data_IF_923968495663
#
_entry.id   IF_923968495663
#
_cell.length_a   1.000
_cell.length_b   1.000
_cell.length_c   1.000
_cell.angle_alpha   90.00
_cell.angle_beta   90.00
_cell.angle_gamma   90.00
#
_symmetry.space_group_name_H-M   'P 1'
#
loop_
_entity.id
_entity.type
_entity.pdbx_description
1 polymer ?
#
# COMPACT_ATOMS: atom_id res chain seq x y z
N UNK A 1 -2.50 -1.95 -21.74
CA UNK A 1 -3.81 -2.56 -20.38
C UNK A 1 -3.50 -2.90 -19.25
N UNK A 2 -3.65 -1.93 -18.29
CA UNK A 2 -2.72 -2.00 -16.98
C UNK A 2 -4.04 -1.59 -16.15
N UNK A 3 -5.28 -1.21 -15.97
CA UNK A 3 -5.96 -0.59 -15.71
C UNK A 3 -7.16 -1.09 -14.72
N UNK A 4 -7.58 -0.43 -13.14
CA UNK A 4 -8.36 -0.94 -12.55
C UNK A 4 -9.69 -0.90 -12.21
N UNK A 5 -9.94 -1.96 -13.32
CA UNK A 5 -11.30 -1.67 -13.56
C UNK A 5 -12.47 -2.26 -12.66
N UNK A 6 -13.36 -1.17 -12.84
CA UNK A 6 -14.64 -0.85 -11.75
C UNK A 6 -13.73 -0.17 -10.26
N UNK A 7 -14.48 -0.24 -9.16
CA UNK A 7 -13.40 0.32 -8.02
C UNK A 7 -13.85 1.59 -8.13
N UNK A 8 -14.70 2.45 -8.72
CA UNK A 8 -14.75 3.88 -8.92
C UNK A 8 -14.84 4.86 -7.36
N UNK A 9 -15.77 4.28 -6.45
CA UNK A 9 -15.86 4.56 -5.19
C UNK A 9 -14.69 4.60 -4.20
N UNK A 10 -13.70 3.91 -4.27
CA UNK A 10 -12.57 3.41 -3.64
C UNK A 10 -11.88 4.42 -4.41
N UNK A 11 -11.09 4.44 -5.64
CA UNK A 11 -10.84 4.95 -6.16
C UNK A 11 -10.40 6.50 -6.49
N UNK A 12 -11.63 7.15 -6.30
CA UNK A 12 -12.00 8.31 -5.71
C UNK A 12 -11.67 8.72 -4.06
N UNK A 13 -11.91 7.90 -3.46
CA UNK A 13 -11.59 7.97 -1.66
C UNK A 13 -10.09 7.72 -1.90
N UNK A 14 -9.18 7.27 -2.55
CA UNK A 14 -7.61 7.20 -3.02
C UNK A 14 -6.88 8.28 -3.37
N UNK A 15 -7.77 8.89 -4.24
CA UNK A 15 -7.30 10.46 -4.64
C UNK A 15 -7.43 11.58 -4.00
N UNK A 16 -9.01 11.47 -3.07
CA UNK A 16 -8.77 12.37 -2.24
C UNK A 16 -7.43 12.71 -1.00
N UNK A 17 -7.41 11.29 -0.65
CA UNK A 17 -6.30 10.88 0.25
C UNK A 17 -5.16 11.34 -0.55
N UNK A 18 -4.86 10.84 -1.67
CA UNK A 18 -3.25 11.08 -2.01
C UNK A 18 -3.38 12.94 -2.18
N UNK A 19 -4.14 13.71 -2.22
CA UNK A 19 -4.46 15.08 -2.46
C UNK A 19 -4.08 15.50 -0.93
N UNK A 20 -4.84 15.24 -0.01
CA UNK A 20 -4.85 15.64 1.12
C UNK A 20 -2.97 16.03 1.60
N UNK A 21 -3.26 17.56 2.44
CA UNK A 21 -1.98 17.51 2.75
C UNK A 21 -1.82 17.50 4.21
N UNK A 22 -2.81 16.60 4.53
CA UNK A 22 -2.58 15.59 5.99
C UNK A 22 -2.34 14.43 5.64
N UNK A 23 -1.25 14.07 6.82
CA UNK A 23 -0.92 12.19 7.33
C UNK A 23 -2.27 11.69 7.02
N UNK A 24 -2.78 10.74 6.30
CA UNK A 24 -3.86 10.28 6.41
C UNK A 24 -4.01 8.67 6.83
N UNK A 25 -4.40 8.05 7.39
CA UNK A 25 -4.89 6.41 7.90
C UNK A 25 -5.95 6.40 7.38
N UNK A 26 -5.65 5.01 6.30
CA UNK A 26 -6.26 4.06 6.21
C UNK A 26 -6.76 2.44 6.59
N UNK A 27 -7.67 2.02 6.67
CA UNK A 27 -8.03 0.34 6.71
C UNK A 27 -8.65 0.02 5.60
N UNK A 28 -8.03 -0.69 4.76
CA UNK A 28 -8.51 -1.34 3.74
C UNK A 28 -9.13 -3.08 4.40
N UNK A 29 -10.51 -3.54 3.95
CA UNK A 29 -10.57 -4.98 4.28
C UNK A 29 -11.76 -5.52 3.38
N UNK A 30 -11.94 -7.04 3.78
CA UNK A 30 -12.84 -7.24 2.46
C UNK A 30 -12.59 -8.84 2.80
N UNK A 31 -13.30 -9.41 1.35
CA UNK A 31 -13.38 -11.08 1.32
C UNK A 31 -11.58 -11.27 1.13
N UNK A 32 -11.11 -12.38 1.44
CA UNK A 32 -10.26 -13.15 0.52
C UNK A 32 -10.24 -13.05 -1.00
N UNK A 33 -9.03 -12.63 -1.54
CA UNK A 33 -8.80 -12.29 -3.67
C UNK A 33 -9.67 -11.36 -3.85
N UNK A 34 -10.47 -10.66 -3.49
CA UNK A 34 -11.10 -9.18 -4.00
C UNK A 34 -10.18 -8.39 -4.12
N UNK A 35 -8.83 -8.75 -4.56
CA UNK A 35 -7.83 -7.47 -5.10
C UNK A 35 -7.37 -6.42 -4.48
N UNK A 36 -7.90 -6.62 -2.85
CA UNK A 36 -7.23 -5.15 -2.32
C UNK A 36 -5.75 -4.38 -2.69
N UNK A 37 -4.73 -5.96 -2.41
CA UNK A 37 -3.45 -5.33 -2.47
C UNK A 37 -3.24 -4.97 -3.82
N UNK A 38 -3.84 -5.53 -4.74
CA UNK A 38 -3.60 -5.16 -6.21
C UNK A 38 -4.30 -3.46 -6.23
N UNK A 39 -5.14 -3.02 -6.19
CA UNK A 39 -5.63 -2.26 -6.10
C UNK A 39 -4.86 -0.56 -5.67
N UNK A 40 -4.17 -1.23 -4.50
CA UNK A 40 -3.33 -0.14 -4.09
C UNK A 40 -2.03 0.29 -4.34
N UNK A 41 -1.43 -0.64 -5.46
CA UNK A 41 0.19 -1.38 -6.00
C UNK A 41 -0.28 -0.32 -6.91
N UNK A 42 -1.40 -0.96 -8.00
CA UNK A 42 -1.59 -0.18 -9.32
C UNK A 42 -1.86 1.30 -8.85
N UNK A 43 -2.78 1.82 -8.20
CA UNK A 43 -3.03 3.32 -7.95
C UNK A 43 -2.32 3.95 -7.62
N UNK A 44 -1.24 3.33 -6.84
CA UNK A 44 0.34 4.49 -5.90
C UNK A 44 1.26 4.62 -7.20
N UNK A 45 1.66 3.21 -8.29
CA UNK A 45 2.90 2.70 -8.70
C UNK A 45 3.21 3.94 -9.94
N UNK A 46 1.90 4.71 -10.59
CA UNK A 46 2.57 5.98 -11.57
C UNK A 46 2.51 7.51 -10.94
N UNK A 47 2.18 7.57 -9.56
CA UNK A 47 1.94 8.50 -9.02
C UNK A 47 3.60 9.07 -8.10
N UNK A 48 4.00 10.50 -8.66
CA UNK A 48 5.00 10.59 -8.10
C UNK A 48 5.19 10.37 -6.19
N UNK A 49 6.27 10.12 -6.02
CA UNK A 49 6.48 9.70 -4.17
C UNK A 49 7.47 8.27 -4.24
N UNK A 50 7.40 8.45 -2.98
CA UNK A 50 8.24 6.78 -2.36
C UNK A 50 7.45 5.91 -1.73
N UNK A 51 6.93 4.82 -2.37
CA UNK A 51 6.56 3.85 -2.02
C UNK A 51 6.54 2.44 -0.80
N UNK A 52 7.04 2.58 0.35
CA UNK A 52 7.03 2.03 1.16
C UNK A 52 5.80 0.74 1.38
N UNK A 53 6.12 -0.18 1.05
CA UNK A 53 5.30 -1.63 1.31
C UNK A 53 6.29 -2.49 2.43
N UNK A 54 5.37 -2.70 3.38
CA UNK A 54 5.88 -3.96 4.23
C UNK A 54 5.12 -5.05 4.23
N UNK A 55 5.51 -6.34 4.47
CA UNK A 55 4.20 -7.13 4.93
C UNK A 55 4.83 -8.11 6.24
N UNK A 56 4.00 -8.31 7.36
CA UNK A 56 4.08 -8.57 8.26
C UNK A 56 4.26 -9.85 8.25
N UNK A 57 5.11 -11.15 8.92
CA UNK A 57 5.08 -12.24 9.46
C UNK A 57 4.31 -12.88 10.11
N UNK A 58 2.93 -13.88 9.56
CA UNK A 58 2.02 -14.11 11.45
C UNK A 58 2.75 -14.68 12.34
N UNK A 59 2.64 -14.28 13.67
CA UNK A 59 3.91 -15.13 14.98
C UNK A 59 4.83 -14.58 14.31
N UNK A 60 5.57 -13.92 13.75
CA UNK A 60 7.27 -14.03 13.71
C UNK A 60 7.40 -12.81 14.58
N UNK A 61 8.98 -13.64 14.76
CA UNK A 61 9.78 -12.46 15.46
C UNK A 61 10.18 -11.45 15.59
N UNK A 62 10.15 -10.52 17.00
CA UNK A 62 10.56 -9.23 16.83
C UNK A 62 11.65 -9.04 15.72
N UNK A 63 12.64 -10.00 16.34
CA UNK A 63 13.83 -9.48 15.41
C UNK A 63 14.02 -9.53 14.04
N UNK A 64 12.97 -10.73 13.04
CA UNK A 64 12.69 -11.24 12.08
C UNK A 64 11.90 -9.76 11.32
N UNK A 65 11.15 -9.12 12.13
CA UNK A 65 10.08 -8.31 11.69
C UNK A 65 10.81 -6.95 11.40
N UNK A 66 11.58 -6.34 12.32
CA UNK A 66 12.84 -5.61 12.53
C UNK A 66 13.57 -5.71 10.94
N UNK A 67 14.11 -6.60 10.85
CA UNK A 67 14.83 -6.79 9.93
C UNK A 67 14.21 -6.69 8.41
N UNK A 68 12.70 -7.12 8.56
CA UNK A 68 12.31 -7.37 7.20
C UNK A 68 11.87 -5.68 6.92
N UNK A 69 11.52 -5.37 8.10
CA UNK A 69 11.27 -3.58 7.98
C UNK A 69 12.33 -2.86 7.80
N UNK A 70 13.48 -3.09 7.90
CA UNK A 70 15.08 -2.53 8.29
C UNK A 70 15.52 -2.43 6.25
N UNK A 71 15.37 -3.57 5.79
CA UNK A 71 15.62 -3.92 4.15
C UNK A 71 14.26 -2.93 3.24
N UNK A 72 13.43 -3.18 3.94
CA UNK A 72 12.17 -2.32 2.85
C UNK A 72 12.37 -1.03 2.65
N UNK A 73 12.83 -0.19 3.57
CA UNK A 73 13.84 1.67 4.14
C UNK A 73 14.84 1.28 3.13
N UNK A 74 15.53 -0.13 3.13
CA UNK A 74 16.73 0.50 2.27
C UNK A 74 16.55 0.15 0.93
N UNK A 75 15.75 -0.55 0.17
CA UNK A 75 14.81 -0.97 -0.86
C UNK A 75 14.21 0.21 -1.54
N UNK A 76 13.62 1.11 -0.71
CA UNK A 76 12.66 2.57 -0.93
C UNK A 76 13.11 3.58 -1.51
N UNK A 77 14.24 3.80 -0.16
CA UNK A 77 14.73 5.21 -0.34
C UNK A 77 16.37 5.35 -0.10
N UNK A 78 17.44 4.85 -0.54
CA UNK A 78 18.40 4.43 -0.38
C UNK A 78 18.59 3.78 -2.13
#
# INVERSE_FOLDING_TARGET
MNEIVGRTREQLMLERIYKSQNAEFIIIYGRRRVGKTYLIKKYFAPLPGKFLQITGTQNGLLNEQLSEFAKAIGETFY
#
